data_IF_025676754402
#
_entry.id   IF_025676754402
#
_cell.length_a   1.000
_cell.length_b   1.000
_cell.length_c   1.000
_cell.angle_alpha   90.00
_cell.angle_beta   90.00
_cell.angle_gamma   90.00
#
_symmetry.space_group_name_H-M   'P 1'
#
loop_
_entity.id
_entity.type
_entity.pdbx_description
1 polymer ?
#
# COMPACT_ATOMS: atom_id res chain seq x y z
N UNK A 1 34.16 -10.88 -66.24
CA UNK A 1 33.95 -9.87 -65.88
C UNK A 1 33.48 -10.41 -64.21
N UNK A 2 34.98 -10.53 -63.42
CA UNK A 2 34.90 -10.98 -62.10
C UNK A 2 35.52 -9.36 -61.42
N UNK A 3 35.15 -9.54 -60.49
CA UNK A 3 35.43 -8.52 -59.34
C UNK A 3 34.26 -7.46 -58.79
N UNK A 4 33.71 -8.26 -57.67
CA UNK A 4 32.84 -7.07 -56.93
C UNK A 4 32.03 -7.39 -55.61
N UNK A 5 33.19 -8.50 -55.33
CA UNK A 5 32.59 -9.25 -53.40
C UNK A 5 33.99 -9.58 -52.83
N UNK A 6 34.64 -8.70 -52.32
CA UNK A 6 35.67 -9.21 -51.51
C UNK A 6 36.07 -8.13 -50.75
N UNK A 7 35.46 -6.84 -50.40
CA UNK A 7 35.67 -6.01 -49.23
C UNK A 7 35.00 -5.88 -47.97
N UNK A 8 33.94 -6.81 -48.20
CA UNK A 8 32.99 -6.49 -46.69
C UNK A 8 32.93 -7.47 -45.52
N UNK A 9 33.64 -8.36 -45.41
CA UNK A 9 33.86 -9.02 -44.46
C UNK A 9 34.77 -8.98 -42.74
N UNK A 10 35.77 -8.01 -43.27
CA UNK A 10 36.38 -7.52 -42.09
C UNK A 10 35.80 -6.52 -41.53
N UNK A 11 35.20 -5.91 -42.14
CA UNK A 11 34.79 -4.55 -40.98
C UNK A 11 33.51 -5.28 -40.66
N UNK A 12 32.95 -6.09 -40.78
CA UNK A 12 31.54 -6.55 -40.38
C UNK A 12 32.28 -7.50 -39.03
N UNK A 13 33.12 -7.98 -38.46
CA UNK A 13 33.47 -8.79 -37.57
C UNK A 13 34.33 -7.57 -36.36
N UNK A 14 34.95 -6.69 -37.00
CA UNK A 14 35.08 -5.78 -35.82
C UNK A 14 34.00 -4.60 -35.65
N UNK A 15 33.12 -4.60 -36.07
CA UNK A 15 31.43 -4.39 -35.82
C UNK A 15 31.06 -4.90 -34.58
N UNK A 16 30.96 -6.28 -34.98
CA UNK A 16 30.70 -7.26 -33.79
C UNK A 16 31.12 -7.14 -32.56
N UNK A 17 32.42 -7.04 -32.86
CA UNK A 17 34.03 -7.27 -31.40
C UNK A 17 33.23 -5.54 -30.80
N UNK A 18 33.14 -4.45 -31.23
CA UNK A 18 33.04 -3.22 -30.95
C UNK A 18 31.66 -3.40 -30.02
N UNK A 19 30.26 -3.73 -30.77
CA UNK A 19 29.32 -3.89 -30.02
C UNK A 19 29.37 -4.85 -28.91
N UNK A 20 29.47 -6.12 -28.89
CA UNK A 20 30.27 -6.86 -27.88
C UNK A 20 30.86 -5.99 -26.47
N UNK A 21 31.65 -5.20 -27.12
CA UNK A 21 32.27 -4.30 -26.20
C UNK A 21 31.69 -3.07 -25.63
N UNK A 22 31.31 -1.86 -26.31
CA UNK A 22 30.13 -1.40 -25.97
C UNK A 22 29.13 -2.02 -24.87
N UNK A 23 28.32 -2.83 -25.08
CA UNK A 23 27.32 -3.50 -24.32
C UNK A 23 27.92 -4.36 -23.46
N UNK A 24 28.95 -4.45 -23.27
CA UNK A 24 29.94 -4.66 -22.19
C UNK A 24 30.28 -3.22 -21.38
N UNK A 25 30.98 -2.81 -21.65
CA UNK A 25 31.07 -1.11 -21.32
C UNK A 25 29.68 -0.51 -20.62
N UNK A 26 28.86 -0.57 -21.29
CA UNK A 26 27.42 0.34 -20.69
C UNK A 26 27.13 -0.63 -19.88
N UNK A 27 27.45 -2.09 -19.98
CA UNK A 27 26.69 -2.96 -18.87
C UNK A 27 27.51 -3.03 -17.40
N UNK A 28 29.17 -2.54 -17.71
CA UNK A 28 30.27 -2.15 -16.98
C UNK A 28 29.33 -0.57 -15.96
N UNK A 29 29.24 -0.04 -17.02
CA UNK A 29 28.85 1.82 -16.87
C UNK A 29 27.50 1.78 -16.33
N UNK A 30 26.16 0.76 -16.08
CA UNK A 30 25.05 0.86 -15.33
C UNK A 30 25.02 0.12 -14.31
N UNK A 31 25.94 -1.02 -14.20
CA UNK A 31 27.01 -1.31 -13.16
C UNK A 31 27.63 -0.63 -11.51
N UNK A 32 27.96 0.54 -12.54
CA UNK A 32 28.74 1.56 -11.75
C UNK A 32 27.58 2.74 -11.69
N UNK A 33 26.63 2.75 -11.50
CA UNK A 33 25.82 3.83 -10.82
C UNK A 33 26.16 3.30 -9.49
N UNK A 34 27.68 4.83 -8.99
CA UNK A 34 27.99 5.09 -7.76
C UNK A 34 26.65 4.91 -6.91
N UNK A 35 26.51 3.90 -5.87
CA UNK A 35 25.38 3.35 -4.88
C UNK A 35 25.66 4.51 -3.90
N UNK A 36 24.90 5.73 -3.90
CA UNK A 36 24.63 6.36 -3.15
C UNK A 36 24.89 6.63 -1.54
N UNK A 37 26.04 6.82 -0.74
CA UNK A 37 25.53 6.40 0.64
C UNK A 37 24.50 7.38 1.33
N UNK A 38 23.26 7.38 1.37
CA UNK A 38 23.05 8.40 1.99
C UNK A 38 22.37 7.66 3.70
N UNK A 39 21.84 8.93 4.14
CA UNK A 39 21.72 8.89 5.83
C UNK A 39 19.87 7.70 5.59
N UNK A 40 19.87 7.01 6.80
CA UNK A 40 18.70 5.94 7.05
C UNK A 40 17.40 7.37 6.71
N UNK A 41 17.50 8.42 7.33
CA UNK A 41 16.76 9.70 6.91
C UNK A 41 16.30 9.81 5.45
N UNK A 42 17.32 10.32 4.56
CA UNK A 42 17.20 10.54 2.91
C UNK A 42 16.67 9.36 2.44
N UNK A 43 17.32 8.30 2.80
CA UNK A 43 16.56 6.41 2.05
C UNK A 43 14.88 6.78 2.73
N UNK A 44 14.74 6.91 3.61
CA UNK A 44 12.76 7.21 4.06
C UNK A 44 12.08 7.86 3.09
N UNK A 45 12.45 9.49 2.94
CA UNK A 45 11.86 10.68 2.32
C UNK A 45 12.27 9.75 0.64
N UNK A 46 13.24 9.40 0.15
CA UNK A 46 13.60 8.88 -1.08
C UNK A 46 12.74 7.72 -1.78
N UNK A 47 12.73 6.42 -0.23
CA UNK A 47 11.79 5.62 -0.83
C UNK A 47 10.05 5.85 -0.96
N UNK A 48 9.86 7.05 0.04
CA UNK A 48 8.47 7.02 -0.27
C UNK A 48 8.03 8.10 -1.28
N UNK A 49 8.88 8.99 -2.33
CA UNK A 49 9.51 9.40 -3.43
C UNK A 49 9.14 8.46 -4.41
N UNK A 50 9.89 6.99 -4.39
CA UNK A 50 9.67 6.25 -5.31
C UNK A 50 8.47 5.34 -5.27
N UNK A 51 7.71 5.36 -4.23
CA UNK A 51 5.98 4.55 -3.56
C UNK A 51 5.11 6.00 -4.82
N UNK A 52 5.61 6.90 -4.61
CA UNK A 52 4.27 7.70 -5.48
C UNK A 52 3.97 8.48 -4.58
N UNK A 53 4.35 8.97 -3.23
CA UNK A 53 3.99 9.56 -1.91
C UNK A 53 3.98 10.65 -2.56
N UNK A 54 2.85 11.67 -2.22
CA UNK A 54 2.83 13.05 -2.01
C UNK A 54 2.51 13.79 -1.08
N UNK A 55 1.89 12.96 -0.19
CA UNK A 55 1.12 13.96 1.23
C UNK A 55 1.14 12.65 2.26
N UNK A 56 2.23 13.60 3.03
CA UNK A 56 2.55 12.61 4.41
C UNK A 56 1.90 13.46 5.54
N UNK A 57 0.84 13.12 6.03
CA UNK A 57 0.02 13.14 7.24
C UNK A 57 0.90 12.84 8.74
N UNK A 58 1.25 14.22 9.89
CA UNK A 58 2.17 13.65 10.78
C UNK A 58 2.48 14.54 11.90
N UNK A 59 3.23 14.50 13.24
CA UNK A 59 3.34 15.46 14.14
C UNK A 59 4.84 15.04 14.32
N UNK A 60 5.75 15.76 14.52
CA UNK A 60 6.96 15.67 14.97
C UNK A 60 7.44 15.38 16.61
N UNK A 61 8.71 14.77 16.70
CA UNK A 61 9.15 14.83 18.08
C UNK A 61 9.92 13.75 18.07
N UNK A 62 10.81 13.91 19.21
CA UNK A 62 12.39 13.40 18.94
C UNK A 62 13.30 12.47 18.62
N UNK A 63 12.21 11.47 18.55
CA UNK A 63 12.72 10.24 17.85
C UNK A 63 12.50 10.04 16.11
N UNK A 64 11.99 10.90 15.44
CA UNK A 64 11.78 11.01 14.20
C UNK A 64 12.42 12.26 13.21
N UNK A 65 13.20 13.22 14.43
CA UNK A 65 13.69 14.62 14.02
C UNK A 65 14.53 14.18 12.79
N UNK A 66 15.03 13.28 12.57
CA UNK A 66 16.29 13.10 11.39
C UNK A 66 15.34 12.60 9.95
N UNK A 67 13.80 12.70 10.40
CA UNK A 67 12.68 12.05 8.95
C UNK A 67 12.45 13.64 8.69
N UNK A 68 12.31 14.63 9.76
CA UNK A 68 11.38 15.90 9.44
C UNK A 68 12.38 16.72 9.01
N UNK A 69 13.82 17.01 9.30
CA UNK A 69 14.99 17.47 8.18
C UNK A 69 15.08 16.96 7.36
N UNK A 70 15.14 15.78 6.96
CA UNK A 70 15.35 15.37 5.79
C UNK A 70 13.93 15.84 4.68
N UNK A 71 12.51 15.56 5.56
CA UNK A 71 11.20 16.19 4.44
C UNK A 71 11.22 17.48 4.46
N UNK A 72 12.28 18.77 5.09
CA UNK A 72 12.59 19.79 4.81
C UNK A 72 13.23 20.28 3.66
N UNK A 73 14.47 19.15 3.38
CA UNK A 73 14.88 19.09 2.43
C UNK A 73 14.49 19.04 0.97
N UNK A 74 13.18 18.40 1.22
CA UNK A 74 12.76 18.26 -0.53
C UNK A 74 11.44 18.85 -0.63
N UNK A 75 10.53 19.28 -1.70
CA UNK A 75 9.26 19.89 -2.10
C UNK A 75 8.84 18.36 -3.07
N UNK A 76 8.55 17.25 -2.92
CA UNK A 76 7.95 16.44 -3.35
C UNK A 76 6.91 15.64 -2.77
N UNK A 77 7.22 15.93 -1.52
CA UNK A 77 5.75 15.07 -0.57
C UNK A 77 5.29 16.86 0.10
N UNK A 78 4.44 16.67 0.42
CA UNK A 78 3.67 17.62 1.30
C UNK A 78 3.72 17.18 2.56
N UNK A 79 4.01 17.67 3.27
CA UNK A 79 3.70 17.67 5.00
C UNK A 79 2.67 18.35 5.88
N UNK A 80 1.97 17.51 5.91
CA UNK A 80 0.05 17.93 6.46
C UNK A 80 0.66 17.60 7.81
N UNK A 81 1.04 18.75 8.57
CA UNK A 81 0.83 18.53 10.33
C UNK A 81 -0.58 18.54 10.69
N UNK A 82 -0.33 17.92 11.42
CA UNK A 82 -1.93 17.78 12.47
C UNK A 82 -1.72 18.49 14.09
N UNK A 83 -2.80 18.16 14.83
CA UNK A 83 -2.83 18.62 16.05
C UNK A 83 -2.76 18.16 16.95
N UNK A 84 -3.26 16.47 16.68
CA UNK A 84 -3.01 15.46 17.25
C UNK A 84 -2.85 13.80 16.01
N UNK A 85 -2.16 13.15 16.76
CA UNK A 85 -1.67 12.13 15.83
C UNK A 85 -2.83 10.59 15.59
N UNK A 86 -3.98 10.42 16.17
CA UNK A 86 -5.21 10.46 15.66
C UNK A 86 -5.57 11.36 14.42
N UNK A 87 -5.81 12.52 14.48
CA UNK A 87 -5.90 13.42 13.32
C UNK A 87 -5.63 13.03 11.55
N UNK A 88 -3.98 12.22 12.16
CA UNK A 88 -3.14 12.61 11.15
C UNK A 88 -3.62 10.42 10.77
N UNK A 89 -3.89 10.13 11.29
CA UNK A 89 -4.45 8.42 11.15
C UNK A 89 -5.77 8.64 9.97
N UNK A 90 -6.62 9.39 10.73
CA UNK A 90 -8.21 9.69 10.27
C UNK A 90 -7.74 10.72 8.97
N UNK A 91 -7.03 11.68 8.82
CA UNK A 91 -7.00 12.30 7.77
C UNK A 91 -6.19 11.77 6.49
N UNK A 92 -5.36 10.43 7.53
CA UNK A 92 -4.82 9.55 6.04
C UNK A 92 -5.83 8.54 5.33
N UNK A 93 -6.68 8.33 6.17
CA UNK A 93 -7.88 7.23 6.32
C UNK A 93 -8.82 7.91 4.80
N UNK A 94 -9.43 9.26 5.12
CA UNK A 94 -10.08 9.78 4.40
C UNK A 94 -9.35 9.84 3.03
N UNK A 95 -7.85 10.35 2.95
CA UNK A 95 -7.35 10.72 1.84
C UNK A 95 -7.16 9.35 0.90
N UNK A 96 -7.32 8.34 1.40
CA UNK A 96 -6.98 6.90 0.78
C UNK A 96 -8.36 6.28 0.09
N UNK A 97 -9.60 6.83 0.94
CA UNK A 97 -10.72 6.59 0.47
C UNK A 97 -10.94 7.07 -1.05
N UNK A 98 -10.71 8.75 -0.68
CA UNK A 98 -10.70 9.87 -1.85
C UNK A 98 -9.89 9.59 -2.97
N UNK A 99 -8.62 9.65 -3.06
CA UNK A 99 -7.41 9.49 -3.46
C UNK A 99 -7.21 7.56 -4.54
N UNK A 100 -7.99 6.70 -3.90
CA UNK A 100 -7.33 5.15 -4.35
C UNK A 100 -5.93 4.98 -3.11
N UNK A 101 -5.66 5.81 -3.28
CA UNK A 101 -3.90 5.69 -2.74
C UNK A 101 -3.73 5.30 -1.15
N UNK A 102 -2.93 4.70 -1.05
CA UNK A 102 -1.78 4.29 0.22
C UNK A 102 -2.23 5.67 1.48
N UNK A 103 -2.94 6.14 2.27
CA UNK A 103 -2.68 7.26 3.00
C UNK A 103 -1.46 6.90 4.27
N UNK A 104 -0.61 7.38 4.23
CA UNK A 104 0.48 7.64 4.81
C UNK A 104 0.89 8.89 5.69
N UNK A 105 1.64 7.91 7.25
CA UNK A 105 1.07 8.51 8.80
C UNK A 105 2.78 8.63 9.07
N UNK A 106 3.28 9.83 9.81
CA UNK A 106 4.15 9.79 10.48
C UNK A 106 4.09 10.28 11.87
N UNK A 107 4.63 9.45 12.67
CA UNK A 107 4.42 10.02 14.60
C UNK A 107 6.05 9.64 14.74
N UNK A 108 5.93 10.01 16.21
CA UNK A 108 6.88 10.35 17.38
C UNK A 108 6.85 8.71 17.35
N UNK A 109 8.01 8.69 18.63
CA UNK A 109 7.92 6.75 19.84
C UNK A 109 6.86 7.53 20.64
N UNK A 110 6.85 6.50 21.29
CA UNK A 110 5.59 6.50 22.79
C UNK A 110 4.37 6.98 23.00
N UNK A 111 4.32 8.19 23.24
CA UNK A 111 2.99 8.89 22.92
C UNK A 111 2.40 9.11 21.65
N UNK A 112 3.02 9.36 20.73
CA UNK A 112 2.84 9.93 19.57
C UNK A 112 2.20 8.45 18.67
N UNK A 113 2.83 7.52 18.69
CA UNK A 113 2.08 5.96 18.10
C UNK A 113 1.45 5.59 19.17
N UNK A 114 1.25 5.84 20.22
CA UNK A 114 -0.14 5.40 21.10
C UNK A 114 -1.23 6.38 20.65
N UNK A 115 -1.12 7.31 19.86
CA UNK A 115 -2.14 8.49 19.69
C UNK A 115 -2.67 8.01 18.32
N UNK A 116 -2.20 7.19 17.86
CA UNK A 116 -2.00 6.50 16.11
C UNK A 116 -2.98 5.50 16.52
N UNK A 117 -3.33 4.53 17.60
CA UNK A 117 -3.86 3.58 17.86
C UNK A 117 -5.22 3.18 17.37
N UNK A 118 -6.14 4.18 17.96
CA UNK A 118 -7.66 4.50 17.71
C UNK A 118 -7.71 4.51 16.08
N UNK A 119 -6.99 5.47 15.24
CA UNK A 119 -7.22 5.68 14.04
C UNK A 119 -6.86 4.36 13.01
N UNK A 120 -5.30 3.56 13.28
CA UNK A 120 -5.16 2.52 12.98
C UNK A 120 -5.77 1.28 12.66
N UNK A 121 -7.06 1.27 14.22
CA UNK A 121 -8.00 0.33 14.51
C UNK A 121 -9.40 0.52 13.44
N UNK A 122 -9.51 2.28 13.18
CA UNK A 122 -10.57 2.56 12.24
C UNK A 122 -9.99 1.65 10.78
N UNK A 123 -9.06 1.98 10.29
CA UNK A 123 -8.73 1.94 8.96
C UNK A 123 -8.43 -0.01 9.13
N UNK A 124 -8.38 -0.55 9.92
CA UNK A 124 -7.82 -1.83 9.98
C UNK A 124 -9.65 -2.42 9.76
N UNK A 125 -10.56 -1.81 10.12
CA UNK A 125 -11.83 -2.77 10.55
C UNK A 125 -12.38 -2.22 9.11
N UNK A 126 -11.97 -1.08 8.63
CA UNK A 126 -12.64 -0.67 7.15
C UNK A 126 -12.00 -0.92 6.25
N UNK A 127 -10.20 -1.78 6.21
CA UNK A 127 -10.05 -2.52 4.71
C UNK A 127 -9.19 -1.17 4.04
N UNK A 128 -8.81 0.04 4.99
CA UNK A 128 -8.36 1.21 4.52
C UNK A 128 -6.48 0.89 4.42
N UNK A 129 -5.85 0.89 2.78
CA UNK A 129 -5.04 1.10 2.56
C UNK A 129 -4.16 2.01 3.71
N UNK A 130 -3.28 1.99 4.84
CA UNK A 130 -2.88 2.12 5.61
C UNK A 130 -1.29 1.90 5.77
N UNK A 131 0.20 3.47 5.26
CA UNK A 131 1.49 3.43 6.08
C UNK A 131 1.45 3.80 7.20
N UNK A 132 1.61 3.43 8.33
CA UNK A 132 2.13 4.48 9.39
C UNK A 132 3.34 3.98 9.97
N UNK A 133 4.41 5.01 9.97
CA UNK A 133 5.41 5.12 10.26
C UNK A 133 5.84 5.79 11.45
N UNK A 134 6.35 4.92 12.69
CA UNK A 134 6.38 5.48 14.22
C UNK A 134 8.28 5.54 14.40
N UNK A 135 8.26 6.40 14.81
CA UNK A 135 9.88 6.81 15.39
C UNK A 135 10.15 5.87 16.87
N UNK A 136 11.30 5.56 16.73
CA UNK A 136 11.77 4.11 18.32
C UNK A 136 13.21 5.13 19.20
N UNK A 137 12.96 5.00 20.04
CA UNK A 137 14.12 4.77 20.69
C UNK A 137 15.32 4.13 20.05
N UNK A 138 16.68 4.54 20.19
CA UNK A 138 17.76 3.89 19.76
C UNK A 138 17.79 2.61 19.92
N UNK A 139 18.21 1.60 19.05
CA UNK A 139 18.20 0.05 18.95
C UNK A 139 18.55 -0.42 20.48
N UNK A 140 19.81 0.14 21.20
CA UNK A 140 20.41 -0.03 22.36
C UNK A 140 19.88 0.30 23.50
N UNK A 141 18.54 1.14 23.35
CA UNK A 141 17.56 1.46 24.88
C UNK A 141 16.40 0.46 24.15
N UNK A 142 15.81 -0.14 23.45
CA UNK A 142 14.89 -0.77 23.20
C UNK A 142 14.90 -1.97 24.23
N UNK A 143 14.01 -2.33 24.90
CA UNK A 143 13.61 -3.24 26.30
C UNK A 143 14.31 -2.36 27.70
N UNK A 144 14.55 -1.18 27.61
CA UNK A 144 15.14 -0.57 29.01
C UNK A 144 14.53 -0.10 29.82
N UNK A 145 12.85 0.35 29.30
CA UNK A 145 11.84 1.20 29.50
C UNK A 145 12.78 3.26 29.62
N UNK A 146 12.84 2.91 28.34
CA UNK A 146 13.86 4.29 28.14
C UNK A 146 12.29 5.31 27.97
N UNK A 147 13.02 6.49 28.23
CA UNK A 147 12.24 7.87 27.62
C UNK A 147 11.56 8.15 26.59
N UNK A 148 10.27 7.95 26.24
CA UNK A 148 9.14 7.47 25.32
C UNK A 148 9.50 6.30 24.72
N UNK A 149 10.23 5.38 25.27
CA UNK A 149 10.13 3.72 24.60
C UNK A 149 8.25 3.13 25.03
N UNK A 150 8.12 2.80 23.74
CA UNK A 150 6.56 1.81 23.86
C UNK A 150 6.96 0.87 22.61
N UNK A 151 6.57 -1.05 23.21
CA UNK A 151 5.95 -1.95 22.71
C UNK A 151 5.15 -1.45 21.40
N UNK A 152 5.57 -0.60 20.65
CA UNK A 152 4.75 -0.08 19.18
C UNK A 152 4.36 -1.55 18.53
N UNK A 153 5.50 -2.70 18.63
CA UNK A 153 4.77 -3.74 17.66
C UNK A 153 3.72 -4.19 18.38
N UNK A 154 4.08 -4.42 19.30
CA UNK A 154 2.90 -5.44 20.62
C UNK A 154 1.35 -4.64 20.70
N UNK A 155 1.68 -3.53 20.66
CA UNK A 155 0.32 -2.59 21.10
C UNK A 155 -0.35 -2.44 19.40
N UNK A 156 0.43 -2.17 18.39
CA UNK A 156 -0.25 -2.28 17.10
C UNK A 156 -1.07 -3.44 16.55
N UNK A 157 -0.41 -4.48 17.26
CA UNK A 157 -0.23 -6.12 16.77
C UNK A 157 -2.12 -6.19 16.12
N UNK A 158 -2.76 -6.22 16.81
CA UNK A 158 -4.58 -6.56 16.82
C UNK A 158 -5.38 -6.31 15.63
N UNK A 159 -4.60 -4.74 15.31
CA UNK A 159 -5.04 -3.80 14.50
C UNK A 159 -4.54 -3.31 12.89
N UNK A 160 -3.31 -4.11 13.19
CA UNK A 160 -2.68 -3.99 11.47
C UNK A 160 -2.69 -5.62 10.59
N UNK A 161 -2.30 -5.15 9.72
CA UNK A 161 -2.39 -6.45 8.36
C UNK A 161 -1.01 -6.84 9.15
N UNK A 162 0.00 -6.45 9.20
CA UNK A 162 1.49 -6.81 9.80
C UNK A 162 2.08 -5.52 10.12
N UNK A 163 3.41 -5.36 11.15
CA UNK A 163 4.11 -4.53 11.56
C UNK A 163 5.35 -5.02 11.28
N UNK A 164 6.40 -4.07 11.40
CA UNK A 164 7.96 -3.95 11.36
C UNK A 164 8.47 -3.27 12.32
N UNK A 165 9.68 -4.03 12.82
CA UNK A 165 10.66 -3.24 13.35
C UNK A 165 12.07 -3.10 12.50
N UNK A 166 12.28 -2.11 12.23
CA UNK A 166 13.82 -1.99 11.61
C UNK A 166 14.91 -2.12 12.17
N UNK A 167 15.87 -2.71 11.66
CA UNK A 167 16.81 -2.85 13.11
C UNK A 167 18.24 -2.98 12.16
N UNK A 168 18.19 -2.26 10.44
CA UNK A 168 19.30 -2.38 10.19
C UNK A 168 19.09 -1.32 9.00
N UNK A 169 19.61 -0.54 8.95
CA UNK A 169 19.84 0.60 7.78
C UNK A 169 19.37 0.30 6.42
N UNK A 170 20.39 -1.09 6.31
CA UNK A 170 20.57 -1.29 4.50
C UNK A 170 18.81 -2.06 4.42
N UNK A 171 17.84 -2.82 5.56
CA UNK A 171 16.69 -2.90 5.62
C UNK A 171 15.52 -1.87 5.05
N UNK A 172 15.60 -0.65 5.65
CA UNK A 172 14.65 0.36 5.65
C UNK A 172 13.67 0.48 4.19
N UNK A 173 14.59 0.42 2.92
CA UNK A 173 13.87 0.51 1.80
C UNK A 173 13.14 -0.55 1.28
N UNK A 174 13.82 -1.85 1.88
CA UNK A 174 12.87 -2.94 1.11
C UNK A 174 11.44 -3.50 2.08
N UNK A 175 11.67 -2.85 3.63
CA UNK A 175 10.73 -2.96 4.47
C UNK A 175 9.81 -1.53 4.20
N UNK A 176 10.11 -0.41 3.75
CA UNK A 176 8.90 0.53 3.24
C UNK A 176 8.02 -0.30 2.15
N UNK A 177 8.72 -0.82 1.14
CA UNK A 177 8.41 -1.38 -0.39
C UNK A 177 7.72 -2.22 0.52
N UNK A 178 8.17 -3.68 0.87
CA UNK A 178 6.88 -4.28 2.00
C UNK A 178 5.77 -3.42 2.48
N UNK A 179 5.67 -2.64 3.21
CA UNK A 179 4.97 -2.04 3.79
C UNK A 179 3.78 -1.65 2.76
N UNK A 180 3.70 -0.95 1.64
CA UNK A 180 3.09 -0.71 0.71
C UNK A 180 2.61 -1.73 0.04
N UNK A 181 3.40 -2.85 -0.59
CA UNK A 181 2.61 -3.95 -0.68
C UNK A 181 1.73 -4.62 0.20
N UNK A 182 2.14 -4.70 1.60
CA UNK A 182 0.82 -5.73 2.43
C UNK A 182 0.02 -4.60 2.31
N UNK A 183 0.02 -3.32 2.75
CA UNK A 183 -1.05 -2.20 2.78
C UNK A 183 -2.03 -2.39 2.06
N UNK A 184 -1.76 -1.98 0.15
CA UNK A 184 -2.27 -2.53 -0.38
C UNK A 184 -3.28 -3.91 -1.35
N UNK A 185 -2.42 -4.95 -1.18
CA UNK A 185 -2.57 -6.46 -1.58
C UNK A 185 -3.58 -7.32 -1.03
N UNK A 186 -4.14 -7.85 -1.32
CA UNK A 186 -5.55 -9.15 -0.48
C UNK A 186 -6.43 -7.94 -0.04
N UNK A 187 -7.33 -7.96 0.65
CA UNK A 187 -7.80 -7.02 1.72
C UNK A 187 -7.04 -6.01 1.96
N UNK A 188 -7.57 -4.42 1.51
CA UNK A 188 -6.24 -4.17 1.97
C UNK A 188 -6.35 -3.46 3.73
N UNK A 189 -5.24 -2.77 4.18
CA UNK A 189 -5.64 -2.30 5.58
C UNK A 189 -4.36 -1.71 5.97
N UNK A 190 -3.95 -1.19 7.33
CA UNK A 190 -2.99 -0.50 7.81
C UNK A 190 -2.20 -1.70 8.05
N UNK A 191 -0.54 -1.20 7.71
CA UNK A 191 0.55 -1.47 8.48
C UNK A 191 1.40 -0.56 9.01
N UNK A 192 2.50 -0.88 10.22
CA UNK A 192 3.33 -0.17 11.08
C UNK A 192 4.59 -0.32 10.73
N UNK A 193 5.58 0.56 10.25
CA UNK A 193 7.11 0.63 10.32
C UNK A 193 7.44 1.47 11.78
N UNK A 194 8.03 0.77 12.22
CA UNK A 194 8.75 1.40 13.45
C UNK A 194 10.32 1.31 13.46
N UNK A 195 10.91 2.52 13.36
CA UNK A 195 11.93 2.81 13.14
C UNK A 195 12.76 3.55 13.83
N UNK A 196 13.77 2.73 14.70
CA UNK A 196 14.60 3.40 15.71
C UNK A 196 15.19 4.85 15.42
N UNK A 197 16.02 5.21 16.32
CA UNK A 197 15.80 7.06 16.19
C UNK A 197 17.61 6.56 15.47
N UNK A 198 18.47 5.63 15.66
CA UNK A 198 19.96 5.47 15.28
C UNK A 198 19.87 5.13 13.95
N UNK A 199 18.65 4.20 13.61
CA UNK A 199 18.45 3.82 12.15
C UNK A 199 18.58 5.01 11.12
N UNK A 200 17.41 5.99 11.09
CA UNK A 200 17.47 6.66 10.64
C UNK A 200 18.76 7.72 10.62
N UNK A 201 20.03 7.72 11.01
CA UNK A 201 21.10 8.63 11.48
C UNK A 201 22.10 7.69 10.50
N UNK A 202 22.42 6.28 10.74
CA UNK A 202 23.28 5.55 10.44
C UNK A 202 23.11 5.97 8.33
N UNK A 203 24.12 5.29 7.92
CA UNK A 203 23.98 5.44 6.42
C UNK A 203 24.25 4.38 5.74
N UNK A 204 23.78 3.83 4.38
CA UNK A 204 24.14 2.63 3.56
C UNK A 204 23.78 2.79 2.29
N UNK A 205 24.12 2.15 1.56
CA UNK A 205 24.13 2.55 -0.08
C UNK A 205 22.36 2.42 -0.28
N UNK A 206 21.84 3.26 -1.00
CA UNK A 206 20.41 3.68 -1.38
C UNK A 206 20.11 2.36 -2.99
N UNK A 207 19.26 1.53 -2.95
CA UNK A 207 18.50 0.74 -3.90
C UNK A 207 17.09 0.57 -2.73
N UNK A 208 16.89 0.53 -4.16
CA UNK A 208 15.14 0.62 -3.60
C UNK A 208 14.70 -0.29 -4.77
N UNK A 209 13.44 -1.50 -4.31
CA UNK A 209 13.64 -2.53 -4.80
C UNK A 209 12.02 -2.78 -5.67
N UNK A 210 12.31 -2.62 -6.71
CA UNK A 210 11.53 -3.21 -7.99
C UNK A 210 10.04 -4.46 -7.65
N UNK A 211 11.04 -5.27 -7.03
CA UNK A 211 9.78 -6.32 -7.33
C UNK A 211 9.83 -6.76 -5.32
N UNK A 212 8.71 -7.58 -5.28
CA UNK A 212 8.60 -7.80 -3.20
C UNK A 212 8.42 -9.27 -3.89
N UNK A 213 9.23 -10.42 -3.20
CA UNK A 213 9.14 -11.50 -2.83
C UNK A 213 8.57 -11.68 -1.35
N UNK A 214 7.04 -12.20 -0.78
CA UNK A 214 7.18 -12.10 0.49
C UNK A 214 7.03 -13.73 0.42
N UNK A 215 7.56 -14.71 1.05
CA UNK A 215 7.40 -16.09 1.25
C UNK A 215 6.30 -16.13 2.21
N UNK A 216 5.99 -15.92 3.53
CA UNK A 216 5.18 -15.81 4.27
C UNK A 216 3.40 -15.06 3.67
N UNK A 217 3.58 -14.53 2.39
CA UNK A 217 2.74 -13.83 2.47
C UNK A 217 2.01 -13.37 0.63
N UNK A 218 1.34 -14.22 0.15
CA UNK A 218 0.97 -14.61 -1.06
C UNK A 218 -0.66 -13.96 -1.12
N UNK A 219 -1.14 -13.00 -1.67
CA UNK A 219 -2.75 -13.02 -1.52
C UNK A 219 -3.23 -13.64 -3.23
N UNK A 220 -4.11 -14.30 -3.29
CA UNK A 220 -5.11 -15.01 -3.96
C UNK A 220 -5.59 -13.99 -4.99
N UNK A 221 -5.26 -13.62 -6.05
CA UNK A 221 -5.52 -12.78 -7.16
C UNK A 221 -6.48 -13.28 -8.33
N UNK A 222 -6.86 -14.68 -8.47
CA UNK A 222 -7.66 -15.25 -9.46
C UNK A 222 -8.62 -16.02 -8.92
N UNK A 223 -9.78 -15.84 -9.38
CA UNK A 223 -10.43 -16.65 -8.90
C UNK A 223 -10.40 -18.24 -9.76
N UNK A 224 -10.73 -19.01 -8.97
CA UNK A 224 -11.48 -20.31 -9.56
C UNK A 224 -11.93 -20.83 -10.54
N UNK A 225 -11.77 -20.49 -11.82
CA UNK A 225 -12.81 -20.58 -13.01
C UNK A 225 -13.98 -21.95 -12.49
N UNK A 226 -13.45 -22.91 -12.45
CA UNK A 226 -14.80 -24.24 -11.87
C UNK A 226 -15.92 -23.51 -10.83
N UNK A 227 -15.14 -23.00 -9.64
CA UNK A 227 -16.12 -22.29 -8.88
C UNK A 227 -17.07 -21.09 -9.33
N UNK A 228 -16.73 -20.21 -9.95
CA UNK A 228 -17.17 -19.24 -10.71
C UNK A 228 -18.31 -19.46 -11.74
N UNK A 229 -18.00 -20.75 -12.35
CA UNK A 229 -18.91 -21.38 -13.23
C UNK A 229 -20.35 -22.20 -12.38
N UNK A 230 -19.61 -22.41 -11.35
CA UNK A 230 -21.11 -23.04 -10.09
C UNK A 230 -21.55 -21.88 -9.63
N UNK A 231 -21.45 -21.02 -9.36
CA UNK A 231 -22.00 -19.84 -8.68
C UNK A 231 -23.15 -19.40 -9.70
N UNK A 232 -22.73 -18.94 -11.11
CA UNK A 232 -23.02 -18.08 -11.94
C UNK A 232 -24.41 -19.46 -11.80
N UNK A 233 -24.04 -20.70 -12.12
CA UNK A 233 -25.36 -21.65 -12.46
C UNK A 233 -26.53 -21.55 -11.31
N UNK A 234 -25.69 -21.78 -10.05
CA UNK A 234 -26.50 -21.01 -9.33
C UNK A 234 -27.35 -20.09 -9.11
N UNK A 235 -26.64 -19.11 -9.72
CA UNK A 235 -26.95 -18.08 -9.73
C UNK A 235 -28.40 -17.75 -10.54
N UNK A 236 -28.41 -18.26 -11.89
CA UNK A 236 -29.39 -17.78 -12.71
C UNK A 236 -30.27 -18.70 -12.49
N UNK A 237 -30.30 -20.08 -11.57
CA UNK A 237 -31.01 -21.06 -11.04
C UNK A 237 -32.29 -20.57 -10.41
N UNK A 238 -31.71 -19.67 -9.49
CA UNK A 238 -32.56 -19.25 -8.22
C UNK A 238 -33.93 -18.55 -8.47
N UNK A 239 -34.86 -19.12 -7.75
CA UNK A 239 -35.80 -18.30 -7.45
C UNK A 239 -36.10 -17.35 -7.61
N UNK A 240 -35.71 -16.33 -6.04
CA UNK A 240 -35.63 -15.60 -5.42
C UNK A 240 -34.16 -14.56 -5.45
N UNK A 241 -33.83 -14.20 -6.21
CA UNK A 241 -31.78 -14.47 -6.48
C UNK A 241 -32.11 -12.64 -5.85
N UNK A 242 -30.90 -12.37 -4.99
CA UNK A 242 -30.37 -10.64 -4.62
C UNK A 242 -28.90 -10.90 -5.12
N UNK A 243 -28.52 -9.45 -5.01
CA UNK A 243 -27.33 -8.92 -5.53
C UNK A 243 -26.77 -8.43 -3.62
N UNK A 244 -25.71 -8.60 -3.26
CA UNK A 244 -25.92 -8.31 -1.70
C UNK A 244 -24.00 -7.91 -2.46
N UNK A 245 -23.45 -6.36 -2.18
CA UNK A 245 -22.58 -5.78 -2.24
C UNK A 245 -21.74 -5.41 -1.05
N UNK A 246 -20.54 -5.13 -0.79
CA UNK A 246 -19.53 -4.50 0.10
C UNK A 246 -18.20 -3.77 -0.62
N UNK A 247 -18.00 -2.86 0.30
CA UNK A 247 -17.02 -1.87 0.00
C UNK A 247 -15.63 -2.94 -0.79
N UNK A 248 -15.99 -4.16 -1.27
CA UNK A 248 -14.92 -4.75 -1.62
C UNK A 248 -14.90 -4.35 -3.72
N UNK A 249 -16.26 -4.00 -3.74
CA UNK A 249 -16.53 -3.57 -5.25
C UNK A 249 -15.75 -2.42 -5.47
N UNK A 250 -15.99 -1.63 -4.55
CA UNK A 250 -15.16 -0.40 -4.49
C UNK A 250 -13.89 -0.16 -5.16
N UNK A 251 -12.91 -0.89 -3.67
CA UNK A 251 -11.72 -0.86 -3.70
C UNK A 251 -10.96 -1.43 -4.68
N UNK A 252 -11.80 -2.77 -5.54
CA UNK A 252 -11.35 -3.48 -6.65
C UNK A 252 -12.11 -2.66 -7.70
N UNK A 253 -12.33 -1.44 -7.89
CA UNK A 253 -12.85 -0.32 -8.47
C UNK A 253 -14.29 -1.18 -9.68
N UNK A 254 -14.67 -2.19 -9.49
CA UNK A 254 -15.81 -3.32 -10.48
C UNK A 254 -16.80 -2.82 -10.16
N UNK A 255 -17.78 -1.82 -10.24
CA UNK A 255 -18.54 -0.64 -10.01
C UNK A 255 -19.48 -1.12 -11.60
N UNK A 256 -18.00 -1.07 -12.64
CA UNK A 256 -18.66 -1.12 -14.24
C UNK A 256 -19.27 -2.57 -14.09
N UNK A 257 -18.64 -3.54 -13.79
CA UNK A 257 -18.89 -4.49 -14.15
C UNK A 257 -20.26 -5.39 -13.41
N UNK A 258 -20.16 -4.71 -11.94
CA UNK A 258 -21.13 -5.27 -10.83
C UNK A 258 -22.49 -4.57 -11.38
N UNK A 259 -22.48 -3.61 -12.44
CA UNK A 259 -23.72 -2.50 -13.03
C UNK A 259 -24.47 -3.58 -13.87
N UNK A 260 -23.15 -3.58 -15.29
CA UNK A 260 -23.33 -4.47 -16.32
C UNK A 260 -24.29 -6.06 -15.65
N UNK A 261 -23.45 -6.78 -15.16
CA UNK A 261 -23.73 -7.88 -14.25
C UNK A 261 -25.41 -7.89 -13.63
N UNK A 262 -26.02 -6.81 -12.69
CA UNK A 262 -26.86 -6.81 -11.96
C UNK A 262 -28.58 -6.27 -13.14
N UNK A 263 -27.84 -5.27 -14.40
CA UNK A 263 -28.47 -5.16 -15.33
C UNK A 263 -28.86 -5.96 -16.27
N UNK A 264 -28.12 -7.03 -16.52
CA UNK A 264 -28.09 -7.91 -17.10
C UNK A 264 -29.10 -9.41 -16.55
N UNK A 265 -28.78 -9.64 -15.45
CA UNK A 265 -29.52 -10.47 -15.03
C UNK A 265 -30.94 -10.04 -14.28
N UNK A 266 -31.34 -8.65 -14.53
CA UNK A 266 -32.35 -8.08 -14.00
C UNK A 266 -33.21 -8.33 -12.13
N UNK A 267 -31.86 -8.69 -11.38
CA UNK A 267 -32.58 -8.85 -9.88
C UNK A 267 -32.16 -7.63 -9.03
N UNK A 268 -32.84 -7.83 -7.90
CA UNK A 268 -32.80 -6.63 -6.94
C UNK A 268 -31.72 -6.61 -6.90
N UNK A 269 -30.69 -5.27 -5.85
CA UNK A 269 -29.43 -5.26 -5.35
C UNK A 269 -29.32 -4.45 -4.08
N UNK A 270 -28.77 -5.15 -3.29
CA UNK A 270 -28.72 -4.29 -1.98
C UNK A 270 -26.97 -4.06 -1.65
N UNK A 271 -26.40 -3.11 -0.84
CA UNK A 271 -25.32 -3.05 -0.73
C UNK A 271 -24.94 -2.89 1.03
N UNK A 272 -23.92 -3.47 1.70
CA UNK A 272 -23.54 -2.79 3.01
C UNK A 272 -23.50 -1.15 3.11
N UNK A 273 -23.18 -0.55 4.13
CA UNK A 273 -22.76 0.84 3.96
C UNK A 273 -21.69 1.29 3.43
N UNK A 274 -20.39 0.43 3.89
CA UNK A 274 -19.21 0.65 3.09
C UNK A 274 -19.49 0.21 1.35
N UNK A 275 -20.40 -0.32 1.34
CA UNK A 275 -20.53 -0.44 -0.46
C UNK A 275 -21.42 0.59 -1.10
N UNK A 276 -21.50 1.68 -0.35
CA UNK A 276 -22.56 2.86 -0.94
C UNK A 276 -21.91 3.43 -2.06
N UNK A 277 -21.96 3.49 -3.30
CA UNK A 277 -21.61 4.20 -4.28
C UNK A 277 -20.95 3.05 -5.35
N UNK A 278 -20.83 2.21 -5.17
CA UNK A 278 -20.74 1.00 -6.01
C UNK A 278 -21.71 0.28 -6.55
N UNK A 279 -22.71 0.81 -6.90
CA UNK A 279 -24.19 0.62 -7.58
C UNK A 279 -25.03 2.39 -7.67
N UNK A 280 -25.27 2.52 -8.91
CA UNK A 280 -26.75 4.01 -8.88
C UNK A 280 -27.32 3.49 -7.94
N UNK A 281 -27.58 4.66 -6.45
CA UNK A 281 -28.63 4.45 -6.28
C UNK A 281 -29.94 5.22 -6.47
N UNK A 282 -30.08 5.84 -8.22
CA UNK A 282 -31.31 6.33 -8.45
C UNK A 282 -31.66 4.97 -9.54
N UNK A 283 -31.12 4.06 -9.80
CA UNK A 283 -31.58 2.49 -10.75
C UNK A 283 -32.22 2.18 -9.85
N UNK A 284 -33.93 1.79 -10.38
CA UNK A 284 -35.00 0.72 -10.35
C UNK A 284 -34.60 -0.39 -9.80
N UNK A 285 -33.46 -1.08 -9.88
CA UNK A 285 -33.28 -2.52 -9.41
C UNK A 285 -32.43 -2.04 -7.84
N UNK A 286 -32.23 -1.19 -7.24
CA UNK A 286 -31.22 -0.65 -5.89
C UNK A 286 -32.13 -0.58 -4.77
N UNK A 287 -32.77 -1.41 -3.91
CA UNK A 287 -33.60 -1.36 -2.87
C UNK A 287 -33.05 -0.79 -1.17
N UNK A 288 -32.20 -0.24 -1.84
CA UNK A 288 -31.41 0.47 -0.48
C UNK A 288 -30.48 0.23 0.34
N UNK A 289 -29.79 0.44 1.22
CA UNK A 289 -28.88 -0.13 2.20
C UNK A 289 -29.51 -1.16 3.11
N UNK A 290 -29.11 -2.80 3.39
CA UNK A 290 -29.24 -3.60 4.60
C UNK A 290 -28.78 -2.99 5.61
N UNK A 291 -28.97 -3.54 7.04
CA UNK A 291 -28.68 -3.92 8.11
C UNK A 291 -29.24 -3.06 9.32
N UNK A 292 -28.65 -2.72 10.03
CA UNK A 292 -29.76 -2.33 11.52
C UNK A 292 -30.56 -1.38 11.17
N UNK A 293 -30.06 -0.26 10.72
CA UNK A 293 -30.48 0.60 10.38
C UNK A 293 -31.01 0.89 8.51
N UNK A 294 -30.72 -0.61 7.91
CA UNK A 294 -31.28 -0.61 6.83
C UNK A 294 -32.31 -0.40 6.37
N UNK A 295 -32.97 -0.47 4.79
CA UNK A 295 -34.48 -0.56 4.19
C UNK A 295 -35.28 -1.45 4.65
N UNK A 296 -36.24 -1.75 5.17
CA UNK A 296 -37.57 -2.94 5.25
C UNK A 296 -37.19 -3.85 3.93
N UNK A 297 -37.41 -2.92 2.46
CA UNK A 297 -37.33 -3.46 1.40
C UNK A 297 -35.93 -4.32 0.85
N UNK A 298 -34.84 -3.70 1.70
CA UNK A 298 -33.38 -4.94 1.46
C UNK A 298 -33.51 -5.97 2.55
N UNK A 299 -33.93 -5.45 3.96
CA UNK A 299 -34.08 -6.69 5.08
C UNK A 299 -34.87 -7.82 4.50
N UNK A 300 -36.13 -7.72 4.45
CA UNK A 300 -36.74 -8.43 4.45
C UNK A 300 -36.83 -9.64 3.50
N UNK A 301 -36.54 -8.99 2.11
CA UNK A 301 -36.03 -9.71 1.26
C UNK A 301 -34.78 -10.97 1.16
N UNK A 302 -33.99 -10.21 1.99
CA UNK A 302 -32.73 -10.98 2.32
C UNK A 302 -32.89 -12.27 3.18
N UNK A 303 -33.86 -12.24 4.34
CA UNK A 303 -34.10 -13.37 5.07
C UNK A 303 -35.46 -13.96 3.90
N UNK A 304 -35.57 -14.25 2.43
CA UNK A 304 -36.66 -15.08 2.28
C UNK A 304 -35.74 -15.55 0.98
N UNK A 305 -34.53 -15.01 0.22
CA UNK A 305 -33.90 -15.28 -1.35
C UNK A 305 -33.46 -16.87 -0.98
#
# INVERSE_FOLDING_TARGET
>A
MKNCARHNLTSVRKISSLAGFIKQEYLRTKLTESTEKLRGADIFVRSLIDEGVSHLFGYPGGAVLHIYDALYRQTEIDHILVRHEQGATHAADGYARATGKPGVVLVTSGPGVTNAITGIATAYMDSIPMVVFSGQVIRSMIGNDAFQEVDAIGISRPCVKHNFLVKDVSELASTIKKAFYVAKSGRPGPVLVDIPKDVTADMCEYTYPQEINMRSYRPVTKGHPGQIKRAIKLLVSAKKPMVYTGGGVILGEAHEELTSMTRTLGYPITNTLMGLGAFPASDGQFIGMLGMHGTYEANMPMHHC
#
